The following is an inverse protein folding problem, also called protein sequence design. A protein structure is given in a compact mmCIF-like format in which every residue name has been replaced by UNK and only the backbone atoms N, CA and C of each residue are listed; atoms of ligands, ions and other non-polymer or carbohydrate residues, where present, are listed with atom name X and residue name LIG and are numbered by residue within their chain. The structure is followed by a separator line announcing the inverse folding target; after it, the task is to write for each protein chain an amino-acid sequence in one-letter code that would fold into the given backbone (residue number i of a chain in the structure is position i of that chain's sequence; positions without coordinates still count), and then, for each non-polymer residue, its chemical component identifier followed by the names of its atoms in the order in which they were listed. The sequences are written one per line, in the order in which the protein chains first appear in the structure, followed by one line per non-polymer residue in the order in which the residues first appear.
data_IF_452506527596
#
_entry.id   IF_452506527596
#
_cell.length_a   1.000
_cell.length_b   1.000
_cell.length_c   1.000
_cell.angle_alpha   90.00
_cell.angle_beta   90.00
_cell.angle_gamma   90.00
#
_symmetry.space_group_name_H-M   'P 1'
#
loop_
_entity.id
_entity.type
_entity.pdbx_description
1 polymer ?
#
# COMPACT_ATOMS: atom_id res chain seq x y z
N UNK A 1 -58.75 -14.73 8.62
CA UNK A 1 -57.59 -16.04 8.88
C UNK A 1 -58.29 -17.43 9.13
N UNK A 2 -59.01 -17.24 9.81
CA UNK A 2 -60.00 -18.93 10.07
C UNK A 2 -61.03 -18.98 8.57
N UNK A 3 -61.47 -18.21 8.24
CA UNK A 3 -62.39 -18.35 7.07
C UNK A 3 -61.37 -18.93 5.70
N UNK A 4 -59.93 -18.10 5.45
CA UNK A 4 -59.05 -18.44 4.60
C UNK A 4 -58.81 -20.12 4.66
N UNK A 5 -58.65 -20.36 6.07
CA UNK A 5 -58.11 -21.80 5.96
C UNK A 5 -59.02 -23.08 5.54
N UNK A 6 -59.78 -22.28 5.81
CA UNK A 6 -61.57 -23.31 5.91
C UNK A 6 -61.49 -23.47 3.93
N UNK A 7 -61.71 -22.28 3.58
CA UNK A 7 -61.81 -22.17 2.01
C UNK A 7 -60.82 -23.02 1.39
N UNK A 8 -59.44 -22.79 1.50
CA UNK A 8 -58.03 -23.34 1.50
C UNK A 8 -58.34 -24.88 1.46
N UNK A 9 -58.75 -25.65 2.67
CA UNK A 9 -59.57 -26.85 2.94
C UNK A 9 -60.18 -27.39 2.03
N UNK A 10 -61.39 -26.96 1.62
CA UNK A 10 -62.61 -27.68 0.93
C UNK A 10 -61.43 -27.71 -0.74
N UNK A 11 -61.17 -26.65 -0.80
CA UNK A 11 -60.45 -26.52 -2.16
C UNK A 11 -59.83 -27.66 -2.93
N UNK A 12 -58.79 -28.15 -1.56
CA UNK A 12 -57.32 -28.96 -1.28
C UNK A 12 -58.28 -30.44 -1.38
N UNK A 13 -59.55 -30.93 -0.74
CA UNK A 13 -60.58 -31.78 -0.89
C UNK A 13 -60.80 -31.73 -2.12
N UNK A 14 -61.76 -31.05 -2.33
CA UNK A 14 -62.21 -30.80 -4.46
C UNK A 14 -61.12 -30.99 -5.29
N UNK A 15 -59.43 -31.10 -4.84
CA UNK A 15 -58.72 -31.19 -5.84
C UNK A 15 -57.94 -32.24 -5.48
N UNK A 16 -58.26 -33.30 -4.61
CA UNK A 16 -57.66 -34.70 -3.99
C UNK A 16 -58.60 -35.63 -4.90
N UNK A 17 -59.97 -35.75 -4.93
CA UNK A 17 -61.23 -36.30 -5.14
C UNK A 17 -60.73 -37.08 -6.70
N UNK A 18 -60.21 -36.27 -7.81
CA UNK A 18 -59.97 -36.13 -8.87
C UNK A 18 -58.74 -36.76 -9.75
N UNK A 19 -58.28 -37.77 -9.68
CA UNK A 19 -57.08 -38.20 -10.36
C UNK A 19 -56.78 -37.42 -11.67
N UNK A 20 -57.44 -37.22 -12.55
CA UNK A 20 -57.21 -36.44 -13.81
C UNK A 20 -57.20 -34.49 -13.39
N UNK A 21 -57.48 -34.30 -12.20
CA UNK A 21 -57.44 -32.72 -12.33
C UNK A 21 -55.56 -32.76 -11.14
N UNK A 22 -55.86 -34.07 -10.27
CA UNK A 22 -54.60 -34.27 -9.77
C UNK A 22 -53.16 -33.84 -10.81
N UNK A 23 -53.33 -34.54 -12.03
CA UNK A 23 -52.57 -34.61 -13.19
C UNK A 23 -51.90 -33.89 -13.64
N UNK A 24 -53.19 -32.86 -13.83
CA UNK A 24 -53.71 -31.65 -14.24
C UNK A 24 -53.23 -30.27 -13.35
N UNK A 25 -52.90 -30.66 -12.41
CA UNK A 25 -52.85 -29.46 -11.09
C UNK A 25 -51.03 -29.29 -10.97
N UNK A 26 -50.64 -30.74 -11.27
CA UNK A 26 -49.52 -31.01 -11.02
C UNK A 26 -48.68 -30.76 -12.66
N UNK A 27 -49.14 -30.54 -13.57
CA UNK A 27 -48.87 -30.01 -14.54
C UNK A 27 -48.36 -28.20 -14.34
N UNK A 28 -49.51 -27.76 -13.98
CA UNK A 28 -49.60 -26.62 -13.96
C UNK A 28 -48.89 -25.76 -12.89
N UNK A 29 -48.36 -27.03 -11.85
CA UNK A 29 -47.39 -26.53 -10.96
C UNK A 29 -46.10 -27.00 -11.55
N UNK A 30 -46.06 -27.52 -12.30
CA UNK A 30 -44.43 -27.82 -13.09
C UNK A 30 -44.87 -26.67 -13.88
N UNK A 31 -45.56 -26.05 -14.91
CA UNK A 31 -45.64 -25.01 -15.47
C UNK A 31 -45.48 -23.73 -14.56
N UNK A 32 -45.67 -23.36 -13.98
CA UNK A 32 -45.60 -22.28 -12.70
C UNK A 32 -44.29 -21.91 -12.30
N UNK A 33 -44.15 -23.12 -11.93
CA UNK A 33 -42.83 -23.26 -11.55
C UNK A 33 -41.64 -23.07 -12.16
N UNK A 34 -41.63 -23.31 -13.37
CA UNK A 34 -40.41 -23.18 -14.52
C UNK A 34 -40.68 -21.59 -14.92
N UNK A 35 -41.97 -21.13 -15.04
CA UNK A 35 -42.18 -19.87 -15.14
C UNK A 35 -41.51 -18.99 -14.16
N UNK A 36 -41.89 -19.31 -12.76
CA UNK A 36 -41.06 -18.34 -11.51
C UNK A 36 -39.34 -18.62 -11.68
N UNK A 37 -38.92 -19.84 -12.11
CA UNK A 37 -37.43 -20.25 -12.25
C UNK A 37 -36.71 -19.12 -13.74
N UNK A 38 -38.03 -19.34 -14.74
CA UNK A 38 -37.01 -18.21 -15.51
C UNK A 38 -37.50 -16.91 -15.46
N UNK A 39 -38.47 -16.68 -14.73
CA UNK A 39 -38.48 -15.32 -13.98
C UNK A 39 -37.25 -14.98 -12.73
N UNK A 40 -37.11 -15.86 -12.16
CA UNK A 40 -36.06 -15.77 -11.10
C UNK A 40 -34.71 -15.42 -12.05
N UNK A 41 -34.37 -15.96 -13.11
CA UNK A 41 -32.86 -16.70 -13.92
C UNK A 41 -33.13 -15.29 -14.73
N UNK A 42 -33.93 -14.21 -15.19
CA UNK A 42 -34.41 -13.10 -15.77
C UNK A 42 -34.02 -12.19 -15.06
N UNK A 43 -34.59 -12.07 -14.01
CA UNK A 43 -34.70 -11.43 -12.60
C UNK A 43 -33.00 -11.34 -12.21
N UNK A 44 -32.25 -12.56 -12.30
CA UNK A 44 -31.09 -12.73 -11.94
C UNK A 44 -30.13 -12.10 -13.16
N UNK A 45 -30.33 -12.41 -14.25
CA UNK A 45 -29.76 -12.04 -15.43
C UNK A 45 -29.73 -10.40 -15.66
N UNK A 46 -31.34 -9.98 -15.11
CA UNK A 46 -31.32 -8.02 -15.29
C UNK A 46 -30.21 -7.49 -14.15
N UNK A 47 -30.14 -8.56 -12.85
CA UNK A 47 -29.26 -8.03 -11.73
C UNK A 47 -27.79 -8.12 -12.43
N UNK A 48 -27.90 -9.07 -12.99
CA UNK A 48 -26.24 -9.41 -13.52
C UNK A 48 -26.12 -8.02 -14.69
N UNK A 49 -26.88 -7.76 -15.83
CA UNK A 49 -26.89 -6.73 -16.74
C UNK A 49 -26.90 -5.71 -16.12
N UNK A 50 -27.55 -5.19 -14.95
CA UNK A 50 -27.45 -3.92 -14.15
C UNK A 50 -26.05 -3.95 -13.34
N UNK A 51 -25.83 -4.92 -12.83
CA UNK A 51 -24.15 -5.15 -12.05
C UNK A 51 -22.95 -4.86 -13.39
N UNK A 52 -23.58 -5.67 -14.71
CA UNK A 52 -22.84 -4.89 -15.48
C UNK A 52 -22.71 -4.01 -16.00
N UNK A 53 -23.68 -3.41 -16.23
CA UNK A 53 -23.43 -1.88 -16.54
C UNK A 53 -23.50 -0.97 -15.54
N UNK A 54 -23.06 -1.42 -13.80
CA UNK A 54 -22.36 -0.66 -12.85
C UNK A 54 -21.37 -0.84 -12.81
N UNK A 55 -20.74 -2.35 -12.97
CA UNK A 55 -19.12 -2.98 -12.63
C UNK A 55 -19.06 -3.46 -13.42
N UNK A 56 -18.55 -3.18 -14.99
CA UNK A 56 -17.25 -3.48 -15.45
C UNK A 56 -16.14 -4.35 -13.91
N UNK A 57 -15.99 -5.50 -13.55
CA UNK A 57 -14.98 -6.25 -12.82
C UNK A 57 -13.31 -5.45 -13.17
N UNK A 58 -12.87 -5.15 -12.79
CA UNK A 58 -11.73 -5.32 -13.05
C UNK A 58 -11.44 -6.75 -12.80
N UNK A 59 -10.97 -7.05 -14.23
CA UNK A 59 -9.98 -8.81 -13.60
C UNK A 59 -9.01 -9.10 -12.03
N UNK A 60 -9.90 -9.56 -11.15
CA UNK A 60 -8.95 -10.68 -10.49
C UNK A 60 -7.49 -11.00 -10.94
N UNK A 61 -6.40 -9.90 -11.20
CA UNK A 61 -5.70 -10.10 -11.95
C UNK A 61 -4.48 -10.63 -10.62
N UNK A 62 -4.60 -11.72 -10.76
CA UNK A 62 -3.60 -12.22 -9.63
C UNK A 62 -2.22 -11.55 -10.09
N UNK A 63 -1.35 -11.51 -8.23
CA UNK A 63 -0.45 -10.94 -8.85
C UNK A 63 0.70 -11.39 -9.29
N UNK A 64 0.64 -12.60 -9.55
CA UNK A 64 1.06 -13.66 -10.53
C UNK A 64 1.11 -13.24 -11.82
N UNK A 65 0.00 -12.35 -12.67
CA UNK A 65 0.45 -12.10 -14.26
C UNK A 65 2.12 -11.15 -14.04
N UNK A 66 1.66 -10.48 -12.88
CA UNK A 66 2.70 -9.37 -12.76
C UNK A 66 4.16 -9.64 -12.18
N UNK A 67 4.65 -10.99 -12.02
CA UNK A 67 5.93 -11.86 -12.30
C UNK A 67 6.23 -12.10 -13.66
N UNK A 68 6.26 -10.80 -14.15
CA UNK A 68 7.44 -11.41 -15.32
C UNK A 68 8.65 -11.98 -14.43
N UNK A 69 8.90 -13.31 -14.70
CA UNK A 69 10.23 -13.68 -14.81
C UNK A 69 11.48 -12.60 -13.63
N UNK A 70 11.35 -12.84 -12.44
CA UNK A 70 12.13 -11.55 -11.63
C UNK A 70 14.07 -11.86 -12.07
N UNK A 71 14.14 -13.26 -13.31
CA UNK A 71 15.44 -13.17 -13.34
C UNK A 71 15.80 -12.15 -14.68
N UNK A 72 14.83 -11.89 -15.66
CA UNK A 72 14.88 -10.55 -16.30
C UNK A 72 15.01 -9.30 -15.70
N UNK A 73 14.18 -8.38 -14.47
CA UNK A 73 14.80 -7.63 -13.59
C UNK A 73 15.51 -7.32 -13.73
N UNK A 74 17.09 -8.42 -13.56
CA UNK A 74 18.41 -8.01 -13.03
C UNK A 74 18.69 -7.89 -14.28
N UNK A 75 18.55 -8.53 -15.39
CA UNK A 75 18.63 -7.90 -16.97
C UNK A 75 18.37 -6.77 -17.52
N UNK A 76 17.71 -6.01 -17.06
CA UNK A 76 16.81 -4.82 -17.15
C UNK A 76 17.25 -3.52 -16.21
N UNK A 77 18.26 -4.07 -15.48
CA UNK A 77 18.72 -2.66 -14.58
C UNK A 77 20.15 -2.01 -15.23
N UNK A 78 20.52 -2.78 -16.01
CA UNK A 78 21.27 -2.71 -16.97
C UNK A 78 20.93 -2.00 -18.20
N UNK A 79 19.58 -2.09 -18.35
CA UNK A 79 18.75 -1.31 -19.78
C UNK A 79 18.12 0.08 -18.92
N UNK A 80 17.90 0.15 -17.79
CA UNK A 80 17.33 1.64 -17.11
C UNK A 80 19.01 2.57 -16.72
N UNK A 81 19.75 1.75 -16.31
CA UNK A 81 21.29 2.53 -15.71
C UNK A 81 21.90 3.20 -16.67
N UNK A 82 22.35 2.82 -18.25
CA UNK A 82 22.80 2.90 -18.96
C UNK A 82 23.47 4.19 -20.03
N UNK A 83 24.10 4.88 -19.69
CA UNK A 83 24.73 6.33 -20.68
C UNK A 83 23.96 7.59 -20.81
N UNK A 84 22.57 7.62 -20.60
CA UNK A 84 21.83 8.49 -20.85
C UNK A 84 21.51 9.39 -20.10
N UNK A 85 22.23 9.90 -18.87
CA UNK A 85 22.01 11.20 -18.57
C UNK A 85 22.86 12.17 -19.31
N UNK A 86 22.22 12.88 -20.42
CA UNK A 86 22.81 14.13 -20.62
C UNK A 86 22.89 15.26 -19.40
N UNK A 87 24.22 16.15 -19.26
CA UNK A 87 23.38 16.63 -18.61
C UNK A 87 23.00 17.76 -18.88
N UNK A 88 22.14 18.33 -17.65
CA UNK A 88 21.19 19.62 -17.50
C UNK A 88 21.42 20.76 -18.80
N UNK A 89 20.79 21.41 -19.35
CA UNK A 89 20.83 22.42 -20.43
C UNK A 89 21.97 22.07 -21.16
N UNK A 90 22.65 20.93 -21.53
CA UNK A 90 22.88 20.84 -23.38
C UNK A 90 21.97 20.30 -24.29
N UNK A 91 20.86 19.88 -24.18
CA UNK A 91 19.88 19.96 -25.22
C UNK A 91 18.70 21.14 -24.81
N UNK A 92 18.37 21.87 -26.13
CA UNK A 92 17.36 22.54 -25.94
C UNK A 92 15.70 21.43 -25.60
N UNK A 93 15.16 22.18 -25.24
CA UNK A 93 13.94 21.15 -24.87
C UNK A 93 13.45 20.90 -26.75
N UNK A 94 12.40 19.71 -26.71
CA UNK A 94 11.90 20.07 -28.20
C UNK A 94 10.66 20.65 -28.06
N UNK A 95 9.92 20.69 -27.16
CA UNK A 95 8.83 21.23 -26.73
C UNK A 95 8.64 22.66 -26.46
N UNK A 96 7.68 23.32 -27.33
CA UNK A 96 7.74 24.84 -27.47
C UNK A 96 7.05 25.56 -26.01
N UNK A 97 5.96 24.78 -25.44
CA UNK A 97 5.05 24.87 -24.13
C UNK A 97 5.01 23.47 -23.33
N UNK A 98 4.99 23.28 -22.14
CA UNK A 98 4.58 22.31 -21.71
C UNK A 98 3.18 22.87 -19.89
N UNK A 99 2.08 22.04 -20.10
CA UNK A 99 1.37 22.14 -19.12
C UNK A 99 1.10 20.80 -18.56
N UNK A 100 1.73 20.98 -17.08
CA UNK A 100 0.72 20.08 -16.27
C UNK A 100 -0.67 20.03 -15.51
N UNK A 101 -1.28 18.99 -15.55
CA UNK A 101 -2.75 19.13 -14.57
C UNK A 101 -3.29 18.16 -13.68
N UNK A 102 -3.33 18.36 -12.46
CA UNK A 102 -3.45 16.97 -11.72
C UNK A 102 -3.59 17.78 -10.22
N UNK A 103 -3.78 16.27 -9.06
CA UNK A 103 -4.02 17.00 -8.02
C UNK A 103 -2.62 18.00 -7.38
N UNK A 104 -2.93 18.69 -7.83
CA UNK A 104 -1.26 19.85 -6.56
C UNK A 104 -2.26 20.05 -5.39
N UNK A 105 -1.40 20.02 -4.28
CA UNK A 105 -1.31 20.35 -3.08
C UNK A 105 -3.11 20.30 -2.87
N UNK A 106 -3.37 18.99 -3.38
CA UNK A 106 -5.16 18.91 -2.98
C UNK A 106 -6.26 19.30 -3.81
N UNK A 107 -5.66 20.00 -5.08
CA UNK A 107 -6.48 20.50 -5.71
C UNK A 107 -6.19 19.98 -7.48
N UNK A 108 -7.69 20.27 -7.88
CA UNK A 108 -6.81 19.81 -9.79
C UNK A 108 -6.41 21.28 -10.56
N UNK A 109 -5.07 21.68 -10.38
CA UNK A 109 -4.41 22.94 -10.67
C UNK A 109 -3.81 22.31 -12.26
N UNK A 110 -4.08 23.24 -13.06
CA UNK A 110 -3.54 23.32 -14.10
C UNK A 110 -1.98 24.20 -14.28
N UNK A 111 -1.15 23.98 -14.39
CA UNK A 111 0.05 24.85 -14.30
C UNK A 111 1.22 25.04 -15.62
N UNK A 112 1.51 25.96 -16.32
CA UNK A 112 2.32 26.11 -17.61
C UNK A 112 3.83 25.89 -16.41
N UNK A 113 4.51 25.55 -16.74
CA UNK A 113 5.52 24.93 -16.98
C UNK A 113 6.75 26.03 -17.95
N UNK A 114 7.52 26.51 -16.98
CA UNK A 114 8.94 27.33 -16.86
C UNK A 114 9.79 27.05 -16.75
N UNK A 115 10.20 26.20 -15.71
CA UNK A 115 11.41 25.26 -15.61
C UNK A 115 11.86 24.47 -16.75
N UNK A 116 13.29 24.85 -17.06
CA UNK A 116 13.79 24.33 -18.05
C UNK A 116 14.61 23.16 -17.80
N UNK A 117 14.85 23.21 -16.83
CA UNK A 117 15.35 21.61 -16.15
C UNK A 117 14.41 20.18 -15.91
N UNK A 118 13.10 20.91 -15.60
CA UNK A 118 11.52 20.44 -15.35
C UNK A 118 11.60 19.57 -17.15
N UNK A 119 11.29 20.45 -18.37
CA UNK A 119 10.89 20.30 -19.49
C UNK A 119 12.17 19.49 -19.66
N UNK A 120 13.69 19.48 -19.83
CA UNK A 120 14.60 18.94 -20.12
C UNK A 120 14.26 17.66 -19.78
N UNK A 121 14.21 17.10 -18.38
CA UNK A 121 13.97 15.86 -17.98
C UNK A 121 12.98 15.40 -18.44
N UNK A 122 11.60 15.89 -18.46
CA UNK A 122 10.62 15.32 -18.89
C UNK A 122 10.84 14.74 -20.79
N UNK A 123 11.23 15.52 -21.03
CA UNK A 123 11.90 14.83 -22.87
C UNK A 123 12.93 14.10 -22.43
N UNK A 124 13.61 13.81 -21.40
CA UNK A 124 14.56 12.45 -21.45
C UNK A 124 13.80 11.67 -21.49
N UNK A 125 12.87 11.49 -20.10
CA UNK A 125 12.48 10.43 -19.53
C UNK A 125 11.28 9.67 -20.86
N UNK A 126 10.47 10.77 -21.84
CA UNK A 126 9.81 10.44 -23.14
C UNK A 126 10.76 9.89 -23.98
N UNK A 127 12.09 10.54 -24.27
CA UNK A 127 12.81 10.07 -25.28
C UNK A 127 12.89 8.47 -25.02
N UNK A 128 13.52 8.45 -23.49
CA UNK A 128 13.82 6.74 -23.27
C UNK A 128 12.29 6.35 -23.39
N UNK A 129 11.61 6.50 -23.83
CA UNK A 129 10.23 5.80 -23.96
C UNK A 129 10.35 5.06 -25.40
N UNK A 130 10.59 6.28 -26.17
CA UNK A 130 10.72 6.23 -27.69
C UNK A 130 11.98 4.72 -27.90
N UNK A 131 12.91 4.77 -27.38
CA UNK A 131 13.77 3.79 -28.18
C UNK A 131 14.15 2.90 -27.01
N UNK A 132 13.38 2.50 -25.98
CA UNK A 132 13.75 1.08 -25.48
C UNK A 132 12.54 0.15 -26.72
N UNK A 133 13.36 -1.13 -26.59
CA UNK A 133 12.72 -2.34 -26.85
C UNK A 133 11.37 -2.53 -26.41
N UNK A 134 10.94 -3.57 -27.42
CA UNK A 134 9.42 -3.82 -27.38
C UNK A 134 8.93 -4.19 -25.70
N UNK A 135 10.05 -4.62 -25.34
CA UNK A 135 9.41 -5.73 -23.93
C UNK A 135 9.69 -4.65 -22.90
N UNK A 136 9.70 -3.53 -22.61
CA UNK A 136 9.31 -2.47 -22.02
C UNK A 136 8.48 -1.78 -21.89
N UNK A 137 7.52 -1.92 -23.35
CA UNK A 137 6.35 -1.33 -23.20
C UNK A 137 5.21 -2.19 -22.82
N UNK A 138 3.94 -1.86 -21.80
CA UNK A 138 3.51 -2.41 -21.40
C UNK A 138 1.75 -1.78 -21.56
N UNK A 139 0.64 -2.21 -21.90
CA UNK A 139 -0.80 -1.90 -22.33
C UNK A 139 -0.70 -0.71 -21.22
N UNK A 140 -1.29 0.67 -21.55
CA UNK A 140 -1.64 1.20 -21.11
C UNK A 140 -2.56 1.10 -19.67
N UNK A 141 -3.39 1.51 -18.85
CA UNK A 141 -4.68 1.29 -17.78
C UNK A 141 -5.64 2.90 -17.86
N UNK A 142 -6.39 2.02 -17.60
CA UNK A 142 -7.48 2.93 -17.12
C UNK A 142 -7.22 4.14 -16.30
N UNK A 143 -6.97 5.60 -16.78
CA UNK A 143 -6.08 5.93 -15.50
C UNK A 143 -7.44 6.92 -14.60
N UNK A 144 -8.59 6.92 -14.89
CA UNK A 144 -10.04 7.15 -13.77
C UNK A 144 -9.57 5.98 -12.83
N UNK A 145 -9.35 5.17 -12.42
CA UNK A 145 -9.26 4.12 -11.23
C UNK A 145 -7.96 4.77 -11.04
N UNK A 146 -7.69 5.47 -10.82
CA UNK A 146 -5.84 6.11 -10.19
C UNK A 146 -6.54 7.20 -8.90
N UNK A 147 -6.31 6.84 -8.05
CA UNK A 147 -6.03 8.04 -7.17
C UNK A 147 -5.41 9.82 -7.26
N UNK A 148 -4.25 9.34 -7.74
CA UNK A 148 -3.26 10.29 -8.44
C UNK A 148 -2.95 9.91 -9.72
N UNK A 149 -2.96 11.33 -10.35
CA UNK A 149 -2.72 11.14 -11.62
C UNK A 149 -2.50 12.75 -12.53
N UNK A 150 -1.32 12.75 -12.87
CA UNK A 150 -0.98 13.81 -13.73
C UNK A 150 -1.06 14.11 -14.91
N UNK A 151 -1.65 14.76 -16.19
CA UNK A 151 -1.36 14.52 -17.43
C UNK A 151 -0.20 16.64 -17.92
N UNK A 152 0.66 15.44 -18.48
CA UNK A 152 1.48 16.70 -18.85
C UNK A 152 0.99 16.38 -20.61
N UNK A 153 0.88 18.03 -20.83
CA UNK A 153 0.59 18.34 -22.66
C UNK A 153 1.83 18.98 -23.23
N UNK A 154 2.22 18.84 -24.23
CA UNK A 154 3.51 19.12 -24.25
C UNK A 154 2.89 19.90 -26.23
N UNK A 155 3.42 21.11 -26.25
CA UNK A 155 3.41 21.32 -27.34
C UNK A 155 4.67 21.69 -28.00
N UNK A 156 4.91 20.89 -29.43
CA UNK A 156 6.03 20.61 -30.25
C UNK A 156 6.15 21.86 -31.27
N UNK A 157 6.62 22.69 -30.84
CA UNK A 157 6.57 23.66 -32.13
C UNK A 157 5.53 23.88 -32.81
N UNK A 158 5.35 24.43 -34.23
CA UNK A 158 3.87 24.33 -35.21
C UNK A 158 3.99 23.31 -36.17
N UNK A 159 4.52 22.49 -36.13
CA UNK A 159 5.25 21.06 -37.00
C UNK A 159 5.03 20.07 -36.54
N UNK A 160 4.81 20.22 -35.35
CA UNK A 160 4.65 18.47 -34.71
C UNK A 160 3.52 18.38 -33.73
N UNK A 161 2.78 18.11 -33.85
CA UNK A 161 1.45 18.03 -32.88
C UNK A 161 1.94 17.71 -31.85
N UNK A 162 1.18 18.47 -30.77
CA UNK A 162 1.31 18.35 -29.37
C UNK A 162 1.13 16.93 -29.11
N UNK A 163 1.76 16.24 -27.84
CA UNK A 163 1.25 15.09 -27.07
C UNK A 163 0.94 15.37 -25.75
N UNK A 164 0.19 14.30 -25.24
CA UNK A 164 -0.43 14.07 -24.22
C UNK A 164 0.05 13.10 -23.47
N UNK A 165 0.91 12.94 -22.13
CA UNK A 165 1.29 11.69 -21.48
C UNK A 165 0.68 11.75 -20.17
N UNK A 166 0.10 10.70 -19.33
CA UNK A 166 0.02 10.64 -18.21
C UNK A 166 1.16 10.26 -17.22
N UNK A 167 1.38 11.01 -16.51
CA UNK A 167 2.38 10.50 -14.93
C UNK A 167 2.06 10.39 -13.62
N UNK A 168 1.90 8.71 -12.92
CA UNK A 168 1.33 8.32 -12.10
C UNK A 168 2.13 7.30 -11.46
N UNK A 169 1.55 7.16 -9.78
CA UNK A 169 2.26 5.70 -9.54
C UNK A 169 1.15 4.71 -9.76
N UNK A 170 1.66 2.96 -9.47
CA UNK A 170 0.66 1.97 -9.41
C UNK A 170 1.51 1.57 -8.42
N UNK A 171 1.02 0.86 -7.35
CA UNK A 171 1.69 0.10 -6.31
C UNK A 171 2.99 0.32 -5.81
N UNK A 172 2.99 1.72 -6.18
CA UNK A 172 4.73 2.97 -5.65
C UNK A 172 5.94 2.65 -6.58
N UNK A 173 5.31 2.24 -8.05
CA UNK A 173 5.95 1.69 -9.48
C UNK A 173 5.67 2.85 -10.05
N UNK A 174 6.52 4.17 -10.46
CA UNK A 174 6.19 5.23 -11.48
C UNK A 174 5.87 4.46 -12.93
N UNK A 175 5.19 5.27 -13.51
CA UNK A 175 4.87 5.33 -14.72
C UNK A 175 4.55 6.12 -15.79
N UNK A 176 5.22 6.75 -16.95
CA UNK A 176 4.41 6.70 -18.08
C UNK A 176 3.59 6.53 -19.30
N UNK A 177 2.66 7.29 -19.33
CA UNK A 177 1.12 6.91 -20.28
C UNK A 177 1.45 7.88 -21.34
N UNK A 178 1.68 7.38 -22.62
CA UNK A 178 1.14 8.45 -24.09
C UNK A 178 0.18 8.38 -24.29
N UNK A 179 -0.83 8.95 -24.35
CA UNK A 179 -2.71 9.12 -24.33
C UNK A 179 -2.37 8.86 -25.71
N UNK A 180 -1.80 8.74 -26.56
CA UNK A 180 -1.95 8.60 -28.06
C UNK A 180 -2.11 7.25 -28.65
N UNK A 181 -1.03 6.43 -27.94
CA UNK A 181 -0.98 5.19 -28.16
C UNK A 181 -1.51 4.05 -27.22
N UNK A 182 -2.08 4.68 -26.10
CA UNK A 182 -2.28 3.45 -24.82
C UNK A 182 -1.48 2.87 -24.39
N UNK A 183 0.09 3.43 -24.20
CA UNK A 183 1.14 2.61 -23.92
C UNK A 183 1.65 3.03 -22.64
N UNK A 184 2.29 2.47 -22.12
CA UNK A 184 3.17 2.87 -20.47
C UNK A 184 4.64 2.67 -20.58
N UNK A 185 4.99 3.17 -19.51
CA UNK A 185 6.70 2.94 -19.24
C UNK A 185 6.89 2.94 -18.21
N UNK A 186 7.80 2.18 -17.46
CA UNK A 186 8.21 2.29 -15.84
C UNK A 186 9.19 3.52 -15.96
N UNK A 187 8.94 4.00 -15.05
CA UNK A 187 10.09 5.20 -14.56
C UNK A 187 10.91 5.39 -13.51
N UNK A 188 11.96 5.31 -13.69
CA UNK A 188 12.99 5.24 -12.45
C UNK A 188 12.26 6.18 -10.93
N UNK A 189 12.13 5.93 -10.01
CA UNK A 189 11.74 6.74 -9.08
C UNK A 189 12.41 7.58 -8.87
N UNK A 190 13.94 7.47 -8.58
CA UNK A 190 14.83 8.54 -8.83
C UNK A 190 14.59 10.02 -9.56
N UNK A 191 13.99 9.44 -10.92
CA UNK A 191 13.83 10.86 -12.03
C UNK A 191 12.19 11.09 -11.77
N UNK A 192 11.60 10.14 -11.73
CA UNK A 192 9.68 10.84 -11.25
C UNK A 192 9.98 11.51 -9.78
N UNK A 193 10.38 11.64 -8.83
CA UNK A 193 10.38 12.43 -7.63
C UNK A 193 11.39 13.62 -8.44
N UNK A 194 12.74 13.62 -8.92
CA UNK A 194 13.56 14.59 -9.21
C UNK A 194 12.82 15.32 -10.25
N UNK A 195 11.64 14.98 -10.95
CA UNK A 195 10.76 15.60 -11.80
C UNK A 195 9.91 16.43 -11.14
N UNK A 196 8.95 15.59 -10.10
CA UNK A 196 8.57 16.62 -9.13
C UNK A 196 9.08 17.90 -8.38
N UNK A 197 10.19 17.82 -7.69
CA UNK A 197 10.67 18.53 -7.17
C UNK A 197 11.33 19.77 -7.89
N UNK A 198 11.80 19.72 -9.40
CA UNK A 198 11.64 20.63 -10.43
C UNK A 198 10.34 21.78 -10.53
N UNK A 199 9.51 20.89 -10.17
CA UNK A 199 7.99 21.61 -10.63
C UNK A 199 7.37 22.71 -9.42
N UNK A 200 7.65 21.89 -8.12
CA UNK A 200 6.69 22.61 -7.12
C UNK A 200 8.11 22.61 -5.87
N UNK A 201 8.85 23.58 -6.32
CA UNK A 201 9.85 24.42 -4.97
C UNK A 201 8.51 23.69 -3.73
N UNK A 202 8.78 22.95 -2.74
CA UNK A 202 8.28 23.15 -1.32
C UNK A 202 9.35 23.75 -0.25
N UNK A 203 8.90 25.03 -0.77
CA UNK A 203 9.97 26.42 -0.43
C UNK A 203 10.09 26.18 1.40
N UNK A 204 9.11 25.36 1.69
CA UNK A 204 9.43 24.74 3.16
C UNK A 204 10.54 24.38 3.25
N UNK A 205 10.68 23.15 2.77
CA UNK A 205 11.31 22.01 2.96
C UNK A 205 13.14 22.24 2.36
N UNK A 206 13.00 22.94 0.81
CA UNK A 206 14.04 23.22 -0.02
C UNK A 206 14.86 24.42 1.00
N UNK A 207 14.22 25.25 1.61
CA UNK A 207 14.92 26.39 2.67
C UNK A 207 15.43 25.95 3.78
N UNK A 208 14.74 24.79 4.34
CA UNK A 208 15.21 24.36 5.24
C UNK A 208 16.60 23.54 5.13
N UNK A 209 16.71 22.70 4.20
CA UNK A 209 17.69 21.67 3.91
C UNK A 209 18.97 22.71 3.36
N UNK A 210 18.70 23.69 2.65
CA UNK A 210 19.95 24.56 2.16
C UNK A 210 21.15 25.47 3.28
N UNK A 211 19.62 25.56 3.91
CA UNK A 211 20.17 26.40 5.67
C UNK A 211 20.77 25.38 6.47
N UNK A 212 20.19 24.20 6.69
CA UNK A 212 20.65 23.37 7.26
C UNK A 212 22.63 22.53 6.46
N UNK A 213 22.32 22.22 5.29
CA UNK A 213 23.73 21.83 4.09
C UNK A 213 23.99 22.99 4.39
N UNK A 214 24.27 24.21 4.78
CA UNK A 214 25.15 25.80 4.49
C UNK A 214 25.85 25.61 6.37
N UNK A 215 25.07 24.96 7.20
CA UNK A 215 25.54 24.82 8.64
C UNK A 215 26.41 23.89 8.77
N UNK A 216 25.97 22.58 8.50
CA UNK A 216 27.19 21.39 8.38
C UNK A 216 28.28 21.87 7.66
N UNK A 217 28.36 22.68 5.84
CA UNK A 217 29.40 22.87 5.19
C UNK A 217 30.78 23.68 6.15
N UNK A 218 29.65 24.88 6.61
CA UNK A 218 30.57 25.66 7.61
C UNK A 218 31.17 25.28 9.10
N UNK A 219 30.28 24.24 9.46
CA UNK A 219 30.92 23.27 10.69
C UNK A 219 32.34 22.66 10.54
N UNK A 220 32.27 21.93 9.07
CA UNK A 220 33.37 20.74 8.61
C UNK A 220 34.59 21.53 8.47
N UNK A 221 34.02 22.74 8.05
CA UNK A 221 35.45 23.96 7.68
C UNK A 221 36.40 24.23 8.85
N UNK A 222 35.45 24.69 10.10
CA UNK A 222 36.22 24.89 10.92
C UNK A 222 36.47 24.31 12.00
N UNK A 223 36.66 23.22 12.08
CA UNK A 223 36.91 21.90 12.96
C UNK A 223 36.00 22.53 14.03
N UNK A 224 34.39 22.80 13.69
CA UNK A 224 33.46 23.03 14.65
C UNK A 224 32.74 21.51 15.63
N UNK A 225 32.33 22.75 16.49
CA UNK A 225 31.66 21.90 17.12
C UNK A 225 30.71 20.48 16.95
N UNK A 226 31.01 19.33 17.02
CA UNK A 226 30.40 17.96 16.45
C UNK A 226 28.48 18.20 16.86
N UNK A 227 28.19 18.60 17.49
CA UNK A 227 26.77 18.48 18.07
C UNK A 227 25.88 19.46 17.04
N UNK A 228 26.36 20.42 16.38
CA UNK A 228 26.07 21.56 15.81
C UNK A 228 25.43 20.72 14.32
N UNK A 229 26.95 19.64 13.84
CA UNK A 229 26.47 19.18 12.79
C UNK A 229 25.77 17.73 12.98
N UNK A 230 25.91 17.56 13.98
CA UNK A 230 24.73 15.95 13.99
C UNK A 230 23.13 16.65 14.29
N UNK A 231 23.19 17.73 14.59
CA UNK A 231 21.39 18.40 14.79
C UNK A 231 21.02 18.34 13.38
N UNK A 232 21.81 19.25 12.57
CA UNK A 232 21.19 19.69 11.04
C UNK A 232 21.44 18.15 10.44
N UNK A 233 22.00 17.97 10.20
CA UNK A 233 21.77 16.10 9.78
C UNK A 233 20.86 15.57 9.64
N UNK A 234 20.08 14.91 11.37
CA UNK A 234 19.11 14.47 11.85
C UNK A 234 17.97 15.41 11.26
N UNK A 235 17.88 16.61 11.40
CA UNK A 235 16.56 17.50 10.60
C UNK A 235 16.37 17.51 9.67
N UNK A 236 17.50 17.12 8.78
CA UNK A 236 17.15 17.25 7.34
C UNK A 236 16.94 15.26 6.90
N UNK A 237 17.44 14.32 7.67
CA UNK A 237 16.57 13.29 7.69
C UNK A 237 14.91 13.01 7.84
N UNK A 238 14.42 13.95 8.92
CA UNK A 238 13.53 14.06 9.50
C UNK A 238 12.30 14.38 8.05
N UNK A 239 13.22 14.71 7.08
CA UNK A 239 12.37 15.23 6.09
C UNK A 239 12.32 14.50 4.97
N UNK A 240 12.80 13.38 5.24
CA UNK A 240 12.74 12.32 4.15
C UNK A 240 12.69 12.37 3.03
N UNK A 241 11.76 11.67 2.29
CA UNK A 241 11.65 11.59 0.87
C UNK A 241 11.74 12.74 0.19
N UNK A 242 11.17 14.16 0.92
CA UNK A 242 10.81 15.23 0.42
C UNK A 242 12.68 16.02 0.09
N UNK A 243 13.26 15.81 1.64
CA UNK A 243 14.23 15.93 1.37
C UNK A 243 15.23 15.58 0.27
N UNK A 244 15.34 14.25 -0.23
CA UNK A 244 15.72 13.40 -0.89
C UNK A 244 15.34 13.87 -2.33
N UNK A 245 14.42 14.02 -2.82
CA UNK A 245 14.46 14.67 -4.01
C UNK A 245 14.66 15.69 -4.45
N UNK A 246 14.32 17.01 -3.25
CA UNK A 246 15.12 18.22 -3.58
C UNK A 246 16.30 18.04 -3.68
N UNK A 247 17.60 17.10 -2.90
CA UNK A 247 18.54 17.05 -3.28
C UNK A 247 19.23 16.31 -4.35
N UNK A 248 17.95 15.25 -4.38
CA UNK A 248 18.41 14.91 -6.21
C UNK A 248 18.10 15.63 -7.02
N UNK A 249 16.94 16.78 -7.37
CA UNK A 249 17.03 18.26 -8.13
C UNK A 249 18.53 18.65 -8.14
N UNK A 250 19.01 18.63 -6.67
CA UNK A 250 20.25 20.23 -6.85
C UNK A 250 21.46 18.68 -7.51
N UNK A 251 21.97 17.65 -7.72
CA UNK A 251 22.33 16.65 -8.25
C UNK A 251 22.02 16.92 -10.08
N UNK A 252 21.16 16.87 -10.19
CA UNK A 252 20.51 17.79 -11.52
C UNK A 252 20.94 18.31 -12.31
N UNK A 253 21.36 19.68 -11.11
CA UNK A 253 21.02 21.01 -11.71
C UNK A 253 22.93 21.02 -11.47
N UNK A 254 23.19 19.76 -11.22
CA UNK A 254 24.79 19.75 -11.76
C UNK A 254 25.53 20.13 -9.75
N UNK A 255 24.78 20.15 -8.86
CA UNK A 255 25.90 20.95 -7.54
C UNK A 255 26.61 19.32 -6.98
N UNK A 256 26.75 18.65 -8.04
CA UNK A 256 27.03 16.68 -6.90
C UNK A 256 28.81 16.63 -7.23
N UNK A 257 29.50 17.92 -7.97
CA UNK A 257 31.15 17.85 -7.90
C UNK A 257 31.67 18.82 -6.90
N UNK A 258 30.92 18.93 -5.86
CA UNK A 258 30.87 19.86 -4.55
C UNK A 258 31.33 19.13 -3.44
N UNK A 259 32.06 19.71 -2.18
CA UNK A 259 31.75 19.01 -0.90
C UNK A 259 30.27 19.45 -0.19
N UNK A 260 29.10 19.91 -0.97
CA UNK A 260 27.77 19.84 -0.82
C UNK A 260 27.43 18.52 -1.13
N UNK A 261 27.79 18.18 -2.77
CA UNK A 261 27.48 17.07 -2.99
C UNK A 261 27.91 16.05 -2.55
N UNK A 262 29.37 15.74 -1.98
CA UNK A 262 29.57 14.96 -0.76
C UNK A 262 28.17 14.56 0.69
N UNK A 263 28.25 15.63 0.89
CA UNK A 263 27.33 15.72 1.72
C UNK A 263 26.26 15.10 1.83
N UNK A 264 25.21 15.77 0.09
CA UNK A 264 23.86 15.21 0.12
C UNK A 264 23.64 13.60 -0.41
N UNK A 265 25.37 13.35 -0.71
CA UNK A 265 25.13 11.81 -1.74
C UNK A 265 24.87 10.64 0.41
N UNK A 266 26.02 11.08 0.81
CA UNK A 266 25.58 10.82 2.15
C UNK A 266 24.06 10.44 2.91
N UNK A 267 23.41 12.04 3.09
CA UNK A 267 22.31 12.40 3.44
C UNK A 267 21.16 11.33 2.62
N UNK A 268 21.19 11.48 1.26
CA UNK A 268 20.51 10.24 0.86
C UNK A 268 20.66 9.10 0.92
N UNK A 269 21.98 8.21 1.20
CA UNK A 269 22.05 7.21 1.44
C UNK A 269 21.69 6.76 2.69
N UNK A 270 21.71 7.75 3.50
CA UNK A 270 20.64 7.51 4.66
C UNK A 270 19.23 7.17 4.95
N UNK A 271 18.86 8.44 4.21
CA UNK A 271 17.26 8.65 4.14
C UNK A 271 16.63 7.72 2.78
N UNK A 272 17.73 7.02 1.56
CA UNK A 272 17.31 5.66 1.44
C UNK A 272 17.16 4.07 1.90
N UNK A 273 18.16 4.25 2.93
CA UNK A 273 18.26 3.00 3.84
C UNK A 273 18.67 1.52 2.73
N UNK A 274 17.51 0.88 3.21
CA UNK A 274 17.12 -0.27 2.06
C UNK A 274 17.12 -0.06 0.79
N UNK A 275 16.59 0.97 0.55
CA UNK A 275 15.78 1.35 -1.49
C UNK A 275 17.11 1.34 -2.23
N UNK A 276 18.10 1.67 -1.24
CA UNK A 276 19.28 2.12 -2.15
C UNK A 276 20.08 0.60 -2.60
N UNK A 277 20.62 0.75 -3.81
CA UNK A 277 21.55 -0.58 -4.35
C UNK A 277 22.70 -0.11 -4.32
N UNK A 278 23.20 0.72 -3.95
CA UNK A 278 24.59 1.20 -3.98
C UNK A 278 24.99 2.18 -3.38
N UNK A 279 25.83 1.88 -1.83
CA UNK A 279 26.12 2.49 -0.86
C UNK A 279 27.01 3.40 -1.43
N UNK A 280 27.06 4.56 -0.52
CA UNK A 280 27.82 5.95 -0.65
C UNK A 280 29.45 5.57 -0.43
N UNK A 281 30.18 4.01 -0.57
CA UNK A 281 31.59 3.90 -0.23
C UNK A 281 32.00 4.16 -1.46
N UNK A 282 33.39 4.52 -1.80
CA UNK A 282 34.48 4.62 -2.46
C UNK A 282 33.98 5.32 -3.95
N UNK A 283 32.66 5.73 -4.28
CA UNK A 283 32.77 6.47 -5.73
C UNK A 283 32.24 7.99 -5.42
N UNK A 284 32.91 8.86 -6.56
CA UNK A 284 32.18 10.08 -6.79
C UNK A 284 30.59 10.15 -6.31
N UNK A 285 30.27 11.69 -6.08
CA UNK A 285 29.04 11.92 -5.89
C UNK A 285 28.21 11.92 -6.90
N UNK A 286 28.80 11.94 -8.18
CA UNK A 286 27.93 12.74 -9.48
C UNK A 286 27.98 11.00 -10.04
N UNK A 287 29.10 10.23 -9.97
CA UNK A 287 29.02 8.95 -10.37
C UNK A 287 27.75 8.06 -9.99
N UNK A 288 27.65 8.27 -8.29
CA UNK A 288 26.65 7.68 -7.59
C UNK A 288 25.89 8.11 -8.07
N UNK A 289 25.00 9.32 -8.13
CA UNK A 289 23.45 9.73 -8.91
C UNK A 289 23.59 9.30 -10.15
N UNK A 290 24.62 9.25 -11.05
CA UNK A 290 24.03 8.81 -12.65
C UNK A 290 23.72 7.21 -12.33
N UNK A 291 24.43 6.59 -11.53
CA UNK A 291 24.02 5.10 -11.19
C UNK A 291 23.37 4.62 -10.27
N UNK A 292 22.93 5.62 -9.82
CA UNK A 292 21.97 5.84 -8.21
C UNK A 292 20.80 4.68 -9.29
N UNK A 293 19.92 3.80 -8.47
CA UNK A 293 18.78 3.51 -8.49
C UNK A 293 18.13 3.15 -7.38
N UNK A 294 16.95 3.91 -7.53
CA UNK A 294 16.11 3.64 -6.19
C UNK A 294 14.97 2.42 -6.62
N UNK A 295 15.08 1.52 -5.32
CA UNK A 295 14.02 0.79 -5.54
C UNK A 295 12.81 0.96 -5.27
N UNK A 296 11.82 0.88 -6.11
CA UNK A 296 10.41 1.08 -5.94
C UNK A 296 10.06 0.14 -4.44
N UNK A 297 9.11 1.01 -3.55
CA UNK A 297 8.42 -0.28 -2.57
C UNK A 297 6.90 -0.85 -3.31
N UNK A 298 6.91 -2.04 -3.19
CA UNK A 298 5.74 -2.63 -3.72
C UNK A 298 4.83 -2.62 -2.59
N UNK A 299 3.47 -1.97 -2.58
CA UNK A 299 2.65 -1.92 -1.45
C UNK A 299 1.83 -3.16 -1.86
N UNK A 300 1.94 -3.77 -0.75
CA UNK A 300 0.99 -4.78 -0.40
C UNK A 300 -0.07 -4.61 0.51
N UNK A 301 -1.19 -5.56 0.52
CA UNK A 301 -1.83 -5.45 1.49
C UNK A 301 -1.73 -6.22 2.66
N UNK A 302 -2.84 -5.78 3.75
CA UNK A 302 -2.23 -6.56 5.16
C UNK A 302 -2.92 -7.79 4.93
N UNK A 303 -2.46 -8.66 6.25
CA UNK A 303 -2.75 -10.00 6.39
C UNK A 303 -4.54 -10.02 6.56
N UNK A 304 -4.79 -11.01 5.79
CA UNK A 304 -6.10 -11.31 5.95
C UNK A 304 -6.12 -12.75 6.58
N UNK A 305 -7.15 -13.00 7.60
CA UNK A 305 -7.11 -14.65 8.37
C UNK A 305 -8.09 -15.58 7.09
N UNK A 306 -7.50 -16.70 6.74
CA UNK A 306 -8.72 -17.28 5.63
C UNK A 306 -9.38 -18.28 6.31
N UNK A 307 -9.14 -18.77 7.75
CA UNK A 307 -9.91 -19.66 7.99
C UNK A 307 -11.52 -19.05 8.02
N UNK A 308 -12.57 -20.37 8.90
CA UNK A 308 -13.42 -19.97 8.76
C UNK A 308 -14.37 -19.99 10.31
N UNK A 309 -13.32 -19.79 11.62
CA UNK A 309 -13.78 -19.23 12.57
C UNK A 309 -14.13 -18.03 12.71
N UNK A 310 -15.00 -17.26 12.75
CA UNK A 310 -16.12 -16.32 12.91
C UNK A 310 -15.68 -14.94 13.90
N UNK A 311 -15.71 -16.10 15.29
CA UNK A 311 -15.04 -14.83 16.22
C UNK A 311 -13.30 -14.40 15.52
N UNK A 312 -12.49 -15.64 15.17
CA UNK A 312 -11.49 -15.67 14.81
C UNK A 312 -11.16 -14.98 13.87
N UNK A 313 -11.76 -14.95 13.08
CA UNK A 313 -11.82 -13.91 11.75
C UNK A 313 -12.04 -12.42 12.21
N UNK A 314 -13.02 -12.28 13.05
CA UNK A 314 -12.93 -10.66 13.85
C UNK A 314 -12.25 -10.36 14.59
N UNK A 315 -11.53 -11.09 15.38
CA UNK A 315 -10.31 -10.26 16.15
C UNK A 315 -8.99 -10.24 15.36
N UNK A 316 -8.81 -11.22 13.93
CA UNK A 316 -7.94 -10.90 12.91
C UNK A 316 -8.05 -9.55 12.14
N UNK A 317 -9.44 -9.36 11.73
CA UNK A 317 -9.42 -7.88 10.92
C UNK A 317 -9.68 -6.58 11.87
N UNK A 318 -10.21 -6.90 13.25
CA UNK A 318 -10.00 -5.60 14.48
C UNK A 318 -8.43 -5.69 14.91
N UNK A 319 -7.43 -6.55 14.87
CA UNK A 319 -6.17 -6.60 15.24
C UNK A 319 -5.26 -5.79 13.60
N UNK A 320 -5.51 -6.31 12.56
CA UNK A 320 -4.95 -5.87 11.85
C UNK A 320 -5.56 -4.39 11.60
N UNK A 321 -6.98 -4.01 10.75
CA UNK A 321 -6.97 -2.76 11.23
C UNK A 321 -6.41 -1.50 11.99
N UNK A 322 -6.29 -1.87 13.49
CA UNK A 322 -5.86 -1.18 14.44
C UNK A 322 -4.08 -1.52 14.67
N UNK A 323 -3.97 -1.64 13.99
CA UNK A 323 -2.44 -1.89 13.40
C UNK A 323 -2.05 -1.13 12.19
N UNK A 324 -2.50 -1.56 11.24
CA UNK A 324 -2.54 -0.36 10.22
C UNK A 324 -1.87 0.78 10.57
N UNK A 325 -0.42 0.51 9.52
CA UNK A 325 0.43 1.89 9.64
C UNK A 325 1.29 1.70 8.35
N UNK A 326 0.52 3.00 7.02
CA UNK A 326 1.23 3.02 5.85
C UNK A 326 2.67 3.47 6.04
N UNK A 327 3.09 3.67 7.43
CA UNK A 327 4.42 4.44 6.99
C UNK A 327 5.45 3.23 7.53
N UNK A 328 5.12 1.90 7.95
CA UNK A 328 5.35 0.63 8.19
C UNK A 328 5.40 -0.43 7.10
N UNK A 329 4.65 -0.05 6.26
CA UNK A 329 4.55 -1.27 5.21
C UNK A 329 3.07 -2.15 5.53
N UNK A 330 2.68 -3.33 4.69
CA UNK A 330 1.63 -4.25 5.66
C UNK A 330 2.04 -5.04 6.85
N UNK A 331 1.04 -5.27 7.38
CA UNK A 331 1.01 -6.00 8.96
C UNK A 331 0.48 -7.53 8.87
N UNK A 332 1.28 -8.55 9.58
CA UNK A 332 1.30 -9.61 10.07
C UNK A 332 0.75 -10.07 11.23
N UNK A 333 -0.49 -10.02 11.35
CA UNK A 333 -0.92 -10.48 13.30
C UNK A 333 -1.09 -11.55 13.59
N UNK A 334 -0.58 -11.73 14.85
CA UNK A 334 -0.58 -13.00 15.26
C UNK A 334 -1.59 -13.18 16.61
N UNK A 335 -2.75 -13.47 16.70
CA UNK A 335 -3.43 -13.53 18.30
C UNK A 335 -3.45 -14.62 18.78
N UNK A 336 -3.04 -14.84 20.26
CA UNK A 336 -3.44 -15.67 20.85
C UNK A 336 -4.79 -15.09 21.81
N UNK A 337 -5.61 -16.30 21.48
CA UNK A 337 -7.22 -15.70 22.20
C UNK A 337 -7.10 -16.17 23.75
N UNK A 338 -7.16 -15.94 24.61
CA UNK A 338 -6.95 -16.62 25.95
C UNK A 338 -9.24 -16.70 26.63
N UNK A 339 -9.69 -16.19 26.01
CA UNK A 339 -11.21 -16.32 25.73
C UNK A 339 -12.60 -15.75 25.38
N UNK A 340 -13.69 -15.93 25.06
CA UNK A 340 -14.46 -15.40 24.30
C UNK A 340 -15.63 -15.17 25.83
N UNK A 341 -15.97 -13.71 26.44
CA UNK A 341 -17.04 -13.70 27.55
C UNK A 341 -18.12 -13.24 27.01
N UNK A 342 -19.18 -13.57 26.77
CA UNK A 342 -20.55 -12.76 26.71
C UNK A 342 -21.83 -12.51 27.82
N UNK A 343 -22.03 -11.68 27.66
CA UNK A 343 -22.91 -11.18 28.98
C UNK A 343 -24.06 -10.31 27.90
N UNK A 344 -25.64 -10.77 27.96
CA UNK A 344 -26.42 -9.99 27.22
C UNK A 344 -26.14 -10.25 25.30
N UNK A 345 -26.06 -8.63 25.22
CA UNK A 345 -25.42 -8.40 23.85
C UNK A 345 -24.12 -8.10 24.15
N UNK A 346 -23.51 -8.32 24.87
CA UNK A 346 -22.20 -7.65 24.76
C UNK A 346 -21.03 -9.03 24.38
N UNK A 347 -20.00 -8.91 24.11
CA UNK A 347 -18.89 -9.77 23.92
C UNK A 347 -17.70 -9.23 23.87
N UNK A 348 -16.53 -10.00 25.33
CA UNK A 348 -15.80 -9.05 25.64
C UNK A 348 -14.34 -10.33 24.55
N UNK A 349 -13.73 -10.14 23.93
CA UNK A 349 -12.51 -11.10 23.60
C UNK A 349 -11.25 -10.63 24.31
N UNK A 350 -10.66 -11.55 25.39
CA UNK A 350 -9.24 -10.76 25.65
C UNK A 350 -8.13 -12.17 24.62
N UNK A 351 -6.91 -11.59 24.84
CA UNK A 351 -6.12 -11.37 23.77
C UNK A 351 -4.59 -10.99 23.93
N UNK A 352 -3.64 -11.73 23.34
CA UNK A 352 -2.05 -11.17 23.19
C UNK A 352 -1.73 -10.84 21.62
N UNK A 353 -1.99 -10.34 21.39
CA UNK A 353 -1.16 -10.12 19.94
C UNK A 353 0.35 -9.82 19.28
N UNK A 354 1.34 -10.70 18.64
CA UNK A 354 1.84 -10.73 18.05
C UNK A 354 2.14 -9.79 16.61
N UNK A 355 2.20 -8.82 16.31
CA UNK A 355 2.21 -8.02 15.30
C UNK A 355 3.33 -7.83 14.27
N UNK A 356 3.66 -8.07 13.11
CA UNK A 356 5.25 -7.47 12.52
C UNK A 356 4.67 -7.20 10.82
N UNK A 357 5.59 -5.75 11.36
CA UNK A 357 5.36 -4.87 9.58
C UNK A 357 6.49 -5.73 8.81
N UNK A 358 6.45 -5.22 7.72
CA UNK A 358 7.01 -5.96 6.49
C UNK A 358 6.67 -4.74 4.89
N UNK A 359 8.08 -4.39 4.66
CA UNK A 359 8.03 -3.76 3.37
C UNK A 359 8.71 -4.20 2.50
N UNK A 360 8.03 -4.51 0.84
CA UNK A 360 9.00 -5.63 0.17
C UNK A 360 9.36 -4.49 -1.17
N UNK A 361 10.41 -4.53 -0.74
CA UNK A 361 11.67 -3.76 -2.28
C UNK A 361 11.85 -4.91 -3.06
N UNK A 362 11.43 -4.95 -4.21
CA UNK A 362 11.27 -5.71 -5.53
C UNK A 362 11.59 -6.87 -5.17
N UNK A 363 12.63 -8.10 -5.12
CA UNK A 363 12.63 -9.42 -4.48
C UNK A 363 13.01 -9.59 -2.80
N UNK A 364 13.00 -8.44 -2.44
CA UNK A 364 13.56 -7.99 -1.02
C UNK A 364 12.27 -8.17 0.04
N UNK A 365 12.34 -8.48 1.26
CA UNK A 365 11.38 -8.02 1.99
C UNK A 365 12.14 -7.74 3.20
N UNK A 366 11.93 -6.50 4.01
CA UNK A 366 12.20 -5.84 4.72
C UNK A 366 11.37 -5.68 5.86
N UNK A 367 11.77 -6.20 7.40
CA UNK A 367 10.97 -6.36 8.75
C UNK A 367 11.47 -4.89 8.91
N UNK A 368 9.89 -3.99 9.27
CA UNK A 368 10.21 -2.23 9.74
C UNK A 368 9.83 -2.83 11.00
N UNK A 369 9.29 -3.50 11.78
CA UNK A 369 9.29 -2.93 13.14
C UNK A 369 8.02 -4.20 13.77
N UNK A 370 7.34 -4.24 14.96
CA UNK A 370 6.37 -4.97 15.18
C UNK A 370 6.58 -4.99 17.01
N UNK A 371 5.68 -5.81 17.65
CA UNK A 371 5.33 -5.72 18.70
C UNK A 371 4.80 -6.88 18.92
N UNK A 372 4.23 -7.12 20.62
CA UNK A 372 3.24 -7.84 21.60
C UNK A 372 2.43 -6.67 22.09
N UNK A 373 1.20 -6.62 22.39
CA UNK A 373 0.41 -6.32 22.88
C UNK A 373 -0.95 -7.49 23.41
N UNK A 374 -0.84 -7.03 24.60
CA UNK A 374 -2.24 -7.45 25.50
C UNK A 374 -2.97 -6.79 25.32
N UNK A 375 -4.11 -7.42 25.13
CA UNK A 375 -5.60 -6.35 24.28
C UNK A 375 -6.80 -7.04 25.03
N UNK A 376 -7.96 -6.09 25.46
CA UNK A 376 -9.62 -6.62 25.70
C UNK A 376 -10.31 -6.23 24.14
N UNK A 377 -11.08 -6.92 23.62
CA UNK A 377 -11.86 -5.91 22.75
C UNK A 377 -13.47 -6.31 23.40
N UNK A 378 -14.34 -5.26 23.41
CA UNK A 378 -15.75 -5.00 23.42
C UNK A 378 -16.95 -4.77 22.66
N UNK A 379 -17.57 -5.56 22.14
CA UNK A 379 -18.32 -5.61 21.03
C UNK A 379 -20.22 -5.72 21.41
N UNK A 380 -20.56 -5.25 20.88
CA UNK A 380 -21.82 -5.11 20.60
C UNK A 380 -22.41 -5.95 19.74
N UNK A 381 -23.10 -7.10 20.45
CA UNK A 381 -24.01 -7.98 19.37
C UNK A 381 -25.01 -7.54 18.73
N UNK A 382 -25.64 -7.54 17.28
CA UNK A 382 -26.44 -6.91 16.53
C UNK A 382 -27.57 -7.83 16.70
N UNK A 383 -28.55 -7.63 15.89
CA UNK A 383 -29.88 -8.27 15.65
C UNK A 383 -29.40 -9.70 14.57
N UNK A 384 -28.82 -9.36 13.69
CA UNK A 384 -27.84 -10.17 12.50
C UNK A 384 -27.08 -11.15 13.29
N UNK A 385 -26.33 -11.13 14.18
CA UNK A 385 -25.60 -11.20 14.54
C UNK A 385 -24.16 -11.28 13.95
N UNK A 386 -23.97 -9.92 13.54
CA UNK A 386 -23.09 -9.48 13.72
C UNK A 386 -22.56 -8.51 15.00
N UNK A 387 -21.17 -7.92 14.89
CA UNK A 387 -20.66 -7.44 15.73
C UNK A 387 -20.36 -6.07 15.48
N UNK A 388 -20.03 -5.19 16.34
CA UNK A 388 -19.34 -3.35 16.34
C UNK A 388 -18.56 -3.74 17.56
N UNK A 389 -17.27 -3.14 17.39
CA UNK A 389 -16.63 -2.78 18.33
C UNK A 389 -17.04 -1.63 19.01
N UNK A 390 -17.11 -1.02 20.45
CA UNK A 390 -17.55 -0.96 21.23
C UNK A 390 -16.57 0.56 21.75
N UNK A 391 -15.31 -0.76 22.31
CA UNK A 391 -14.09 -0.48 23.18
C UNK A 391 -13.06 -1.35 22.36
N UNK A 392 -11.84 -0.85 22.91
CA UNK A 392 -10.67 -1.08 22.64
C UNK A 392 -9.61 -1.25 23.72
N UNK A 393 -9.01 -1.97 24.54
CA UNK A 393 -8.10 -1.43 25.57
C UNK A 393 -6.70 -2.44 25.38
N UNK A 394 -5.74 -1.77 25.34
CA UNK A 394 -4.65 -2.06 25.64
C UNK A 394 -3.76 -2.02 26.65
N UNK A 395 -3.31 -2.88 26.98
CA UNK A 395 -2.01 -3.26 28.49
C UNK A 395 -0.84 -1.79 27.77
N UNK A 396 -0.67 -0.95 29.23
CA UNK A 396 0.27 -0.09 29.22
C UNK A 396 1.48 -0.90 29.17
N UNK A 397 2.37 0.01 29.16
CA UNK A 397 4.08 -0.35 29.25
C UNK A 397 4.29 -0.21 30.88
N UNK A 398 5.54 -1.18 30.93
CA UNK A 398 6.42 -0.93 32.35
C UNK A 398 5.80 -1.37 33.62
N UNK A 399 5.69 0.05 34.40
CA UNK A 399 5.26 -0.39 36.11
C UNK A 399 3.99 -0.69 35.85
N UNK A 400 3.01 0.00 34.84
CA UNK A 400 1.67 -0.27 34.53
C UNK A 400 1.24 -1.05 34.04
N UNK A 401 1.58 -2.44 33.35
CA UNK A 401 1.43 -3.38 32.43
C UNK A 401 0.47 -4.47 33.37
N UNK A 402 1.17 -5.07 34.27
CA UNK A 402 0.13 -5.58 34.84
C UNK A 402 -1.23 -5.09 35.70
N UNK A 403 -1.11 -4.36 35.95
CA UNK A 403 -2.46 -3.29 36.65
C UNK A 403 -3.17 -3.31 35.53
N UNK A 404 -3.36 -2.53 34.48
CA UNK A 404 -4.09 -2.44 33.12
C UNK A 404 -4.61 -4.00 32.48
N UNK A 405 -3.59 -4.79 32.95
CA UNK A 405 -4.23 -6.10 32.63
C UNK A 405 -5.42 -6.75 33.54
N UNK A 406 -5.49 -6.22 34.76
CA UNK A 406 -5.90 -6.87 35.54
C UNK A 406 -7.30 -5.84 35.56
N UNK A 407 -6.86 -4.74 34.86
CA UNK A 407 -8.45 -4.23 34.74
C UNK A 407 -9.40 -4.22 34.21
N UNK A 408 -8.54 -4.57 32.64
CA UNK A 408 -9.74 -4.92 31.80
C UNK A 408 -10.11 -6.53 31.69
N UNK A 409 -9.82 -7.27 32.91
CA UNK A 409 -9.87 -8.65 33.39
C UNK A 409 -11.07 -8.87 33.55
N UNK A 410 -12.25 -8.25 33.17
CA UNK A 410 -13.60 -8.58 33.76
C UNK A 410 -14.58 -8.51 32.84
N UNK A 411 -15.90 -9.12 33.22
CA UNK A 411 -16.50 -9.45 32.37
C UNK A 411 -17.38 -8.62 31.69
N UNK A 412 -18.22 -8.22 30.04
CA UNK A 412 -18.32 -6.95 29.70
C UNK A 412 -19.68 -6.17 29.81
N UNK A 413 -20.45 -6.51 30.78
CA UNK A 413 -21.19 -5.93 31.60
C UNK A 413 -21.72 -5.46 32.65
N UNK A 414 -21.22 -6.81 33.98
CA UNK A 414 -21.29 -6.79 35.21
C UNK A 414 -20.09 -6.81 35.46
N UNK A 415 -18.81 -5.97 35.23
CA UNK A 415 -17.69 -5.45 35.29
C UNK A 415 -16.72 -6.77 36.69
N UNK A 416 -17.69 -8.00 36.78
CA UNK A 416 -17.38 -8.97 37.36
C UNK A 416 -15.49 -9.55 37.07
N UNK A 417 -14.83 -9.20 37.90
CA UNK A 417 -13.69 -10.42 37.74
C UNK A 417 -13.60 -11.70 37.29
N UNK A 418 -12.76 -11.98 36.21
CA UNK A 418 -12.62 -13.18 35.58
C UNK A 418 -11.73 -14.20 36.72
N UNK A 419 -12.10 -15.26 37.64
CA UNK A 419 -11.15 -15.56 38.21
C UNK A 419 -9.64 -16.45 37.38
N UNK A 420 -8.40 -15.93 37.75
CA UNK A 420 -7.09 -16.27 37.49
C UNK A 420 -7.11 -15.90 35.35
N UNK A 421 -7.61 -15.20 34.91
CA UNK A 421 -7.22 -14.71 33.73
C UNK A 421 -6.23 -13.87 33.30
N UNK A 422 -6.10 -13.08 34.59
CA UNK A 422 -5.09 -12.07 34.80
C UNK A 422 -3.25 -12.17 34.41
N UNK A 423 -3.49 -13.65 35.87
CA UNK A 423 -2.36 -14.71 35.73
C UNK A 423 -1.86 -15.53 34.53
N UNK A 424 -3.22 -15.88 33.76
CA UNK A 424 -3.17 -16.57 32.89
C UNK A 424 -2.42 -15.39 31.40
N UNK A 425 -2.69 -14.01 31.38
CA UNK A 425 -2.47 -13.26 30.58
C UNK A 425 -0.82 -13.16 30.34
N UNK A 426 -0.31 -13.07 32.27
CA UNK A 426 0.82 -12.37 32.58
C UNK A 426 1.82 -13.69 32.56
N UNK A 427 1.76 -14.97 32.88
CA UNK A 427 2.20 -16.18 32.36
C UNK A 427 2.38 -16.19 31.32
N UNK A 428 1.80 -16.00 30.31
CA UNK A 428 2.10 -16.14 28.80
C UNK A 428 2.89 -14.98 28.42
N UNK A 429 2.70 -13.59 28.46
CA UNK A 429 3.47 -12.80 28.39
C UNK A 429 4.95 -12.68 28.38
N UNK A 430 4.89 -13.92 29.42
CA UNK A 430 6.51 -14.21 29.89
C UNK A 430 7.20 -15.33 28.83
N UNK A 431 6.29 -16.20 28.07
CA UNK A 431 6.66 -16.90 26.71
C UNK A 431 5.66 -17.18 25.53
N UNK A 432 6.16 -16.50 24.96
CA UNK A 432 4.86 -16.71 23.59
C UNK A 432 5.69 -17.36 22.62
N UNK A 433 6.47 -18.42 22.63
CA UNK A 433 6.87 -19.12 21.39
C UNK A 433 6.12 -19.47 20.50
N UNK A 434 4.94 -19.59 21.03
CA UNK A 434 3.67 -19.94 20.40
C UNK A 434 3.37 -19.05 18.73
N UNK A 435 3.29 -17.87 19.26
CA UNK A 435 2.94 -16.80 18.54
C UNK A 435 4.26 -16.58 17.38
N UNK A 436 5.31 -16.53 17.71
CA UNK A 436 6.55 -16.73 16.90
C UNK A 436 6.45 -17.46 15.89
N UNK A 437 6.13 -18.94 16.27
CA UNK A 437 5.78 -19.95 15.47
C UNK A 437 4.84 -19.62 14.29
N UNK A 438 3.40 -19.36 15.04
CA UNK A 438 2.17 -19.42 13.95
C UNK A 438 2.44 -17.78 13.26
N UNK A 439 3.56 -16.66 13.83
CA UNK A 439 3.80 -15.36 13.11
C UNK A 439 4.31 -16.20 11.62
N UNK A 440 5.65 -17.41 11.45
CA UNK A 440 5.76 -17.46 10.60
C UNK A 440 5.52 -18.27 9.54
N UNK A 441 4.26 -19.33 10.09
CA UNK A 441 3.29 -19.64 9.50
C UNK A 441 2.38 -18.77 8.13
N UNK A 442 1.93 -17.95 9.51
CA UNK A 442 1.03 -16.75 8.71
C UNK A 442 1.90 -15.84 7.78
N UNK A 443 2.67 -15.54 8.17
CA UNK A 443 3.67 -14.68 6.68
C UNK A 443 4.28 -16.05 5.43
N UNK A 444 4.67 -16.62 6.11
CA UNK A 444 4.60 -17.45 4.79
C UNK A 444 3.41 -18.28 4.30
N UNK A 445 2.10 -18.30 4.51
CA UNK A 445 0.99 -18.21 4.15
C UNK A 445 0.54 -16.83 3.12
N UNK A 446 0.97 -16.18 3.56
CA UNK A 446 0.93 -14.77 3.45
C UNK A 446 1.14 -14.61 1.31
N UNK A 447 2.68 -14.84 2.07
CA UNK A 447 3.64 -14.93 1.13
C UNK A 447 3.42 -15.17 -0.18
N UNK A 448 2.58 -16.69 0.16
CA UNK A 448 2.30 -17.91 -0.98
C UNK A 448 1.13 -17.29 -1.40
N UNK A 449 -0.19 -16.69 -0.71
CA UNK A 449 -0.82 -16.08 -1.39
C UNK A 449 -0.99 -15.14 -2.53
N UNK A 450 -0.10 -14.49 -2.16
CA UNK A 450 0.56 -13.29 -3.30
C UNK A 450 1.59 -13.75 -4.42
N UNK A 451 1.84 -14.64 -4.33
CA UNK A 451 3.23 -15.33 -5.51
C UNK A 451 4.69 -15.07 -4.88
N UNK A 452 4.79 -14.73 -3.71
CA UNK A 452 6.05 -14.05 -3.04
C UNK A 452 6.94 -15.11 -2.23
N UNK A 453 6.97 -16.30 -2.50
CA UNK A 453 7.40 -17.66 -2.16
C UNK A 453 8.64 -17.73 -2.35
N UNK A 454 9.75 -16.85 -3.51
CA UNK A 454 11.19 -16.80 -3.60
C UNK A 454 11.77 -15.65 -2.97
N UNK A 455 10.85 -14.67 -2.13
CA UNK A 455 11.30 -13.36 -1.66
C UNK A 455 12.92 -13.40 -0.91
N UNK A 456 13.61 -12.51 -1.29
CA UNK A 456 14.62 -12.90 0.08
C UNK A 456 14.69 -12.06 1.40
N UNK A 457 14.66 -12.43 2.43
CA UNK A 457 14.07 -11.76 3.56
C UNK A 457 15.33 -11.58 4.26
N UNK A 458 15.21 -10.40 4.57
CA UNK A 458 16.06 -9.55 5.45
C UNK A 458 16.22 -9.61 6.94
N UNK A 459 16.30 -10.48 7.89
CA UNK A 459 15.72 -10.13 9.06
C UNK A 459 17.09 -9.23 9.60
N UNK A 460 16.64 -8.04 10.08
CA UNK A 460 17.92 -7.18 11.08
C UNK A 460 18.00 -8.38 12.17
N UNK A 461 19.24 -8.79 12.06
CA UNK A 461 19.81 -9.13 13.05
C UNK A 461 20.06 -8.05 14.49
N UNK A 462 19.12 -7.96 15.02
CA UNK A 462 19.41 -7.43 16.57
C UNK A 462 20.13 -8.34 17.27
N UNK A 463 21.63 -7.90 17.11
CA UNK A 463 22.30 -8.69 18.33
C UNK A 463 21.64 -8.50 19.42
N UNK A 464 21.02 -9.21 20.06
CA UNK A 464 20.97 -9.52 21.13
C UNK A 464 22.30 -9.69 21.91
N UNK A 465 23.32 -8.45 21.83
CA UNK A 465 24.28 -8.96 22.57
C UNK A 465 23.86 -7.56 23.98
#
# INVERSE_FOLDING_TARGET
MKSFITTIKELIKNLISDKTKILRLSLLLAVIFIFCVNLLISSYQKQISLKQTAITNPSETSISDYYINTNGLVDKKEALNSDFIIQPGMNAPEGSSYKLTGPLTGMNLTITITSKDFMTLADQIINRCYYYTSDSIIPGIDISTLDKCYKLHINYNQYTPSSDYYLYQQNGIPYIQSVKVNQRMMVPLKDYGTLFSLLIDDGTVSTDVDKDLSIILTSLSKNGKDSDCKQNYEDILHHGDNALYYMLSLFYKGEGNTAKGTIMMNLCDDILGNRCDKKADDISPIEWYQNLYIKPETVLPDFTYQGNDKLLKLVYETETQIRHDDDMGFVIVTPHVFGYYEEGNQLKILLTTLYDYYKLYENTLIYTGGGVASSAMNFHKEKDNSYTLEKYEQASDGSYFNATIEDFCVMPHSGKKIPGLANKILDFNSNYSDLLTLRDENLKTYLKSQGLENVLQKTYSYLLD
#
